data_IF_517568900895
#
_entry.id   IF_517568900895
#
_cell.length_a   1.000
_cell.length_b   1.000
_cell.length_c   1.000
_cell.angle_alpha   90.00
_cell.angle_beta   90.00
_cell.angle_gamma   90.00
#
_symmetry.space_group_name_H-M   'P 1'
#
loop_
_entity.id
_entity.type
_entity.pdbx_description
1 polymer ?
#
# COMPACT_ATOMS: atom_id res chain seq x y z
N UNK A 1 -31.20 18.53 20.55
CA UNK A 1 -31.43 17.94 19.69
C UNK A 1 -29.84 17.82 18.65
N UNK A 2 -29.23 16.71 18.40
CA UNK A 2 -27.86 17.01 18.07
C UNK A 2 -26.98 15.57 17.74
N UNK A 3 -27.72 14.56 17.16
CA UNK A 3 -26.94 13.28 16.94
C UNK A 3 -27.41 13.31 15.46
N UNK A 4 -27.66 14.08 14.83
CA UNK A 4 -28.14 13.41 13.08
C UNK A 4 -27.04 13.89 12.03
N UNK A 5 -25.74 14.75 12.46
CA UNK A 5 -24.76 15.13 12.07
C UNK A 5 -23.74 14.05 11.52
N UNK A 6 -23.47 12.84 12.65
CA UNK A 6 -22.46 12.08 12.13
C UNK A 6 -23.37 11.22 11.11
N UNK A 7 -24.28 11.20 11.34
CA UNK A 7 -24.85 9.73 10.64
C UNK A 7 -24.81 10.09 8.78
N UNK A 8 -24.65 11.41 8.88
CA UNK A 8 -24.98 12.18 7.27
C UNK A 8 -23.73 12.16 6.91
N UNK A 9 -22.70 12.38 7.68
CA UNK A 9 -21.04 12.75 7.54
C UNK A 9 -20.67 11.23 6.91
N UNK A 10 -21.03 9.66 7.52
CA UNK A 10 -20.68 8.59 7.31
C UNK A 10 -21.62 7.96 6.06
N UNK A 11 -22.83 8.22 6.10
CA UNK A 11 -23.48 8.05 5.09
C UNK A 11 -23.48 9.06 3.40
N UNK A 12 -22.46 9.34 3.23
CA UNK A 12 -21.74 10.36 2.40
C UNK A 12 -20.57 9.69 1.76
N UNK A 13 -19.97 8.35 2.52
CA UNK A 13 -18.97 7.62 2.64
C UNK A 13 -19.30 6.35 1.97
N UNK A 14 -20.39 6.39 1.82
CA UNK A 14 -20.63 5.02 1.40
C UNK A 14 -21.22 4.19 -0.27
N UNK A 15 -21.49 5.55 -0.93
CA UNK A 15 -21.40 5.63 -2.26
C UNK A 15 -19.92 5.47 -3.07
N UNK A 16 -19.93 4.39 -3.37
CA UNK A 16 -18.64 3.99 -4.53
C UNK A 16 -18.80 4.65 -5.64
N UNK A 17 -17.37 5.26 -6.15
CA UNK A 17 -17.37 6.31 -7.60
C UNK A 17 -17.03 7.27 -7.59
N UNK A 18 -16.01 7.71 -7.64
CA UNK A 18 -15.90 9.10 -7.94
C UNK A 18 -14.52 10.09 -7.64
N UNK A 19 -13.03 9.13 -8.77
CA UNK A 19 -12.16 10.30 -9.29
C UNK A 19 -11.35 10.98 -8.19
N UNK A 20 -10.52 11.00 -8.01
CA UNK A 20 -9.37 12.11 -7.73
C UNK A 20 -8.36 12.60 -6.82
N UNK A 21 -8.75 12.11 -5.90
CA UNK A 21 -7.97 12.21 -4.50
C UNK A 21 -7.28 10.56 -4.06
N UNK A 22 -5.42 11.08 -4.32
CA UNK A 22 -4.58 10.10 -3.87
C UNK A 22 -4.98 9.67 -2.75
N UNK A 23 -5.60 10.59 -1.20
CA UNK A 23 -5.32 10.55 0.09
C UNK A 23 -6.55 9.36 0.32
N UNK A 24 -7.37 8.88 -0.46
CA UNK A 24 -8.59 8.42 0.49
C UNK A 24 -8.17 7.12 1.25
N UNK A 25 -9.13 6.43 1.51
CA UNK A 25 -8.90 5.29 2.21
C UNK A 25 -8.71 4.08 1.78
N UNK A 26 -7.85 3.30 1.56
CA UNK A 26 -7.99 2.14 0.84
C UNK A 26 -8.71 0.84 1.46
N UNK A 27 -9.66 0.12 1.14
CA UNK A 27 -10.43 -1.08 1.29
C UNK A 27 -9.45 -2.13 1.71
N UNK A 28 -10.21 -3.04 2.56
CA UNK A 28 -9.69 -4.20 3.41
C UNK A 28 -9.85 -5.27 1.75
N UNK A 29 -10.68 -5.56 0.93
CA UNK A 29 -10.21 -6.32 -0.36
C UNK A 29 -8.79 -5.65 -1.23
N UNK A 30 -8.51 -4.54 -1.40
CA UNK A 30 -7.40 -3.82 -1.66
C UNK A 30 -5.95 -4.72 -0.63
N UNK A 31 -6.06 -4.27 0.24
CA UNK A 31 -5.15 -4.65 1.59
C UNK A 31 -4.78 -6.46 1.56
N UNK A 32 -6.01 -7.12 1.22
CA UNK A 32 -6.00 -8.51 0.95
C UNK A 32 -5.66 -8.72 -0.23
N UNK A 33 -5.79 -8.46 -1.24
CA UNK A 33 -4.93 -8.46 -2.73
C UNK A 33 -3.29 -8.48 -2.49
N UNK A 34 -3.13 -7.04 -2.19
CA UNK A 34 -1.38 -6.69 -1.65
C UNK A 34 -0.93 -7.40 -0.96
N UNK A 35 -1.67 -8.27 0.28
CA UNK A 35 -1.00 -9.31 0.94
C UNK A 35 -0.59 -10.56 0.47
N UNK A 36 -1.52 -11.18 -0.67
CA UNK A 36 -1.82 -12.40 -1.48
C UNK A 36 -0.53 -12.29 -2.04
N UNK A 37 -0.57 -10.94 -3.13
CA UNK A 37 0.57 -10.63 -3.89
C UNK A 37 2.01 -10.74 -3.32
N UNK A 38 1.99 -9.76 -2.52
CA UNK A 38 3.69 -9.83 -1.40
C UNK A 38 4.01 -11.09 -0.91
N UNK A 39 2.53 -11.83 -0.51
CA UNK A 39 3.50 -12.95 0.09
C UNK A 39 4.07 -13.96 -1.16
N UNK A 40 4.50 -13.85 -1.90
CA UNK A 40 5.44 -14.42 -3.27
C UNK A 40 6.69 -13.92 -3.43
N UNK A 41 8.12 -14.13 -2.37
CA UNK A 41 8.85 -13.61 -1.99
C UNK A 41 9.46 -12.85 -3.68
N UNK A 42 9.58 -13.55 -4.80
CA UNK A 42 10.11 -13.64 -5.92
C UNK A 42 9.29 -12.19 -7.09
N UNK A 43 7.73 -12.42 -6.98
CA UNK A 43 7.04 -11.69 -7.43
C UNK A 43 6.81 -10.37 -6.70
N UNK A 44 7.46 -10.07 -5.48
CA UNK A 44 7.19 -9.24 -4.70
C UNK A 44 7.52 -7.65 -5.77
N UNK A 45 8.80 -7.54 -5.94
CA UNK A 45 9.85 -6.93 -6.92
C UNK A 45 9.08 -5.75 -7.90
N UNK A 46 8.53 -6.64 -8.71
CA UNK A 46 7.50 -6.03 -9.77
C UNK A 46 6.08 -5.46 -9.55
N UNK A 47 6.11 -6.19 -8.50
CA UNK A 47 4.38 -5.52 -7.90
C UNK A 47 4.82 -4.50 -7.28
N UNK A 48 5.36 -4.30 -6.62
CA UNK A 48 6.07 -2.98 -5.78
C UNK A 48 6.33 -2.09 -6.51
N UNK A 49 7.36 -2.12 -7.44
CA UNK A 49 7.72 -0.83 -8.56
C UNK A 49 6.36 -0.37 -9.05
N UNK A 50 5.60 -1.39 -9.45
CA UNK A 50 4.17 -0.80 -10.36
C UNK A 50 3.76 -0.54 -9.17
N UNK A 51 3.13 -0.76 -7.96
CA UNK A 51 2.79 0.10 -7.37
C UNK A 51 3.37 1.14 -6.48
N UNK A 52 4.50 1.37 -6.61
CA UNK A 52 5.23 2.52 -5.80
C UNK A 52 5.45 4.03 -7.21
N UNK A 53 5.33 3.24 -8.16
CA UNK A 53 4.77 4.42 -9.51
C UNK A 53 3.91 4.70 -10.00
N UNK A 54 3.23 3.87 -9.26
CA UNK A 54 1.40 4.26 -10.35
C UNK A 54 1.06 5.58 -9.97
N UNK A 55 0.33 5.69 -10.29
CA UNK A 55 -0.42 7.41 -10.03
C UNK A 55 -1.68 7.04 -9.13
N UNK A 56 -1.92 6.45 -8.74
CA UNK A 56 -2.82 5.82 -7.94
C UNK A 56 -2.79 6.09 -6.02
N UNK A 57 -3.46 5.13 -5.30
CA UNK A 57 -3.68 5.80 -4.30
C UNK A 57 -2.44 5.81 -3.37
N UNK A 58 -2.14 7.14 -2.36
CA UNK A 58 -0.93 7.39 -1.76
C UNK A 58 -0.52 6.78 -0.84
N UNK A 59 -1.64 5.65 0.19
CA UNK A 59 -1.08 4.78 1.02
C UNK A 59 -0.32 3.36 0.58
N UNK A 60 -1.31 3.08 -0.75
CA UNK A 60 -0.62 2.16 -1.61
C UNK A 60 0.68 2.30 -1.73
N UNK A 61 1.42 3.28 -2.77
CA UNK A 61 2.23 3.86 -3.26
C UNK A 61 3.48 3.63 -1.79
N UNK A 62 3.20 4.70 -0.92
CA UNK A 62 3.96 4.52 0.17
C UNK A 62 4.36 3.37 0.82
N UNK A 63 3.56 2.76 1.37
CA UNK A 63 3.44 1.41 1.41
C UNK A 63 4.65 0.75 0.48
N UNK A 64 4.71 0.51 -0.77
CA UNK A 64 5.41 -0.34 -1.64
C UNK A 64 7.01 0.68 -1.68
N UNK A 65 6.68 2.07 -1.75
CA UNK A 65 8.05 2.53 -1.44
C UNK A 65 8.78 2.18 -0.20
N UNK A 66 8.69 2.15 1.00
CA UNK A 66 8.87 1.75 1.94
C UNK A 66 9.59 0.52 2.47
N UNK A 67 8.50 -0.59 1.56
CA UNK A 67 8.83 -2.05 1.15
C UNK A 67 9.67 -2.34 0.73
N UNK A 68 10.36 -1.66 -0.82
CA UNK A 68 11.06 -1.89 -1.13
C UNK A 68 12.75 -1.02 -0.59
N UNK A 69 12.82 0.10 -0.25
CA UNK A 69 13.53 0.29 0.83
C UNK A 69 14.46 -0.68 1.74
N UNK A 70 13.44 -1.14 2.43
CA UNK A 70 13.65 -2.46 3.32
C UNK A 70 14.22 -3.58 2.49
N UNK A 71 13.81 -3.76 1.68
CA UNK A 71 13.98 -5.13 0.92
C UNK A 71 15.42 -4.93 0.31
N UNK A 72 15.95 -3.59 -0.38
CA UNK A 72 17.16 -2.99 -0.71
C UNK A 72 18.41 -2.97 0.31
N UNK A 73 17.66 -2.71 1.44
CA UNK A 73 18.75 -2.78 2.85
C UNK A 73 19.03 -3.83 2.99
N UNK A 74 18.31 -4.99 3.28
CA UNK A 74 17.99 -6.55 3.73
C UNK A 74 19.12 -7.03 2.37
N UNK A 75 18.95 -6.53 1.62
CA UNK A 75 20.27 -7.28 0.40
C UNK A 75 21.27 -6.79 0.43
N UNK A 76 21.65 -5.44 0.87
CA UNK A 76 23.00 -4.76 1.13
C UNK A 76 23.94 -5.44 2.37
N UNK A 77 22.72 -5.85 3.22
CA UNK A 77 23.17 -6.19 4.19
C UNK A 77 23.47 -7.71 4.21
N UNK A 78 22.35 -8.30 3.89
CA UNK A 78 22.52 -9.90 3.09
C UNK A 78 24.17 -10.09 2.28
N UNK A 79 24.55 -9.30 1.67
CA UNK A 79 25.78 -9.22 0.81
C UNK A 79 27.01 -9.05 1.30
N UNK A 80 26.86 -8.30 2.56
CA UNK A 80 28.38 -8.03 3.70
C UNK A 80 28.21 -9.34 4.47
N UNK A 81 27.17 -9.72 4.83
CA UNK A 81 27.02 -11.10 5.84
C UNK A 81 27.77 -12.14 4.86
N UNK A 82 26.86 -12.11 3.69
CA UNK A 82 27.89 -13.52 2.83
C UNK A 82 29.55 -12.71 2.41
N UNK A 83 29.74 -11.92 2.00
CA UNK A 83 30.98 -11.28 1.60
C UNK A 83 32.12 -11.69 3.07
N UNK A 84 31.62 -11.60 4.63
CA UNK A 84 32.40 -11.65 5.49
C UNK A 84 32.63 -13.20 6.08
N UNK A 85 31.74 -14.25 5.33
CA UNK A 85 31.41 -15.46 6.11
C UNK A 85 32.35 -16.15 4.90
#
# INVERSE_FOLDING_TARGET
MGYNNYEKDYNHNVKYGGHGDNNDVVSIGTWIAILILTAIPILNIIGLLVMAFSQGNKNIKNFAKATLLVAAILVIFGMMFKACL
#
